data_IF_330388318235
#
_entry.id   IF_330388318235
#
_cell.length_a   1.000
_cell.length_b   1.000
_cell.length_c   1.000
_cell.angle_alpha   90.00
_cell.angle_beta   90.00
_cell.angle_gamma   90.00
#
_symmetry.space_group_name_H-M   'P 1'
#
loop_
_entity.id
_entity.type
_entity.pdbx_description
1 polymer ?
#
# COMPACT_ATOMS: atom_id res chain seq x y z
N UNK A 1 1.80 -7.12 -4.81
CA UNK A 1 0.80 -6.17 -5.18
C UNK A 1 0.91 -4.83 -5.42
N UNK A 2 0.02 -4.30 -6.76
CA UNK A 2 0.32 -2.78 -7.48
C UNK A 2 -1.17 -2.30 -7.29
N UNK A 3 -0.99 -0.89 -7.86
CA UNK A 3 -2.61 -0.31 -8.00
C UNK A 3 -2.39 -0.08 -9.35
N UNK A 4 -3.53 -0.95 -9.81
CA UNK A 4 -4.21 -0.16 -11.10
C UNK A 4 -5.67 -0.59 -11.47
N UNK A 5 -6.51 0.78 -11.71
CA UNK A 5 -7.72 0.38 -12.03
C UNK A 5 -8.14 -0.29 -13.26
N UNK A 6 -7.00 -0.40 -14.57
CA UNK A 6 -7.52 -0.71 -15.21
C UNK A 6 -7.34 -2.73 -15.67
N UNK A 7 -6.88 -2.92 -14.63
CA UNK A 7 -6.25 -4.41 -14.45
C UNK A 7 -7.70 -4.75 -13.22
N UNK A 8 -8.53 -3.85 -12.21
CA UNK A 8 -9.42 -3.99 -11.50
C UNK A 8 -10.82 -4.24 -12.00
N UNK A 9 -11.12 -3.75 -13.27
CA UNK A 9 -12.34 -3.62 -14.34
C UNK A 9 -13.44 -2.83 -12.93
N UNK A 10 -14.07 -4.15 -12.81
CA UNK A 10 -15.83 -3.98 -11.82
C UNK A 10 -15.32 -4.37 -10.13
N UNK A 11 -14.17 -5.02 -10.21
CA UNK A 11 -13.85 -5.77 -8.88
C UNK A 11 -13.25 -4.47 -7.95
N UNK A 12 -12.80 -4.99 -6.62
CA UNK A 12 -12.03 -3.44 -5.85
C UNK A 12 -10.66 -3.81 -6.04
N UNK A 13 -10.08 -5.71 -6.05
CA UNK A 13 -9.24 -6.07 -5.78
C UNK A 13 -8.98 -7.34 -7.01
N UNK A 14 -7.82 -7.69 -7.54
CA UNK A 14 -7.73 -9.15 -8.34
C UNK A 14 -6.30 -9.79 -8.48
N UNK A 15 -6.50 -10.82 -8.53
CA UNK A 15 -5.10 -11.96 -8.84
C UNK A 15 -4.89 -12.32 -10.74
N UNK A 16 -3.82 -11.95 -11.02
CA UNK A 16 -3.41 -12.30 -12.16
C UNK A 16 -1.89 -12.95 -12.12
N UNK A 17 -2.14 -14.43 -13.62
CA UNK A 17 -0.90 -14.52 -13.41
C UNK A 17 0.18 -13.61 -14.35
N UNK A 18 1.44 -13.54 -13.63
CA UNK A 18 2.47 -12.91 -13.99
C UNK A 18 2.48 -12.61 -15.02
N UNK A 19 2.57 -13.82 -16.21
CA UNK A 19 2.45 -14.00 -17.84
C UNK A 19 1.36 -13.22 -18.84
N UNK A 20 0.42 -12.71 -18.06
CA UNK A 20 -1.04 -12.58 -18.40
C UNK A 20 -0.24 -10.83 -18.46
N UNK A 21 0.57 -10.51 -17.22
CA UNK A 21 0.66 -8.69 -16.81
C UNK A 21 1.96 -8.25 -17.42
N UNK A 22 2.62 -9.46 -17.64
CA UNK A 22 3.99 -9.09 -17.94
C UNK A 22 4.62 -7.80 -18.95
N UNK A 23 3.91 -7.13 -19.89
CA UNK A 23 4.15 -5.96 -20.51
C UNK A 23 3.43 -4.51 -19.46
N UNK A 24 2.33 -4.64 -18.62
CA UNK A 24 2.23 -3.56 -17.84
C UNK A 24 2.84 -3.58 -16.54
N UNK A 25 3.18 -4.18 -16.08
CA UNK A 25 3.69 -4.73 -14.70
C UNK A 25 5.21 -4.66 -14.69
N UNK A 26 5.65 -3.96 -13.93
CA UNK A 26 7.38 -4.17 -13.49
C UNK A 26 7.22 -5.37 -12.26
N UNK A 27 6.84 -6.29 -12.49
CA UNK A 27 6.85 -7.97 -11.82
C UNK A 27 7.76 -8.37 -11.60
N UNK A 28 8.43 -8.71 -10.37
CA UNK A 28 9.84 -9.81 -10.39
C UNK A 28 9.15 -11.48 -10.41
N UNK A 29 9.65 -12.02 -11.47
CA UNK A 29 9.40 -13.08 -11.43
C UNK A 29 9.61 -14.14 -10.59
N UNK A 30 10.62 -13.98 -10.05
CA UNK A 30 10.87 -15.13 -8.68
C UNK A 30 11.44 -13.63 -7.31
N UNK A 31 10.97 -14.73 -6.33
CA UNK A 31 11.60 -13.92 -4.90
C UNK A 31 12.18 -14.84 -3.94
N UNK A 32 13.01 -14.33 -3.26
CA UNK A 32 13.83 -15.47 -2.08
C UNK A 32 12.94 -15.41 -0.94
N UNK A 33 12.52 -16.56 -0.61
CA UNK A 33 12.13 -16.39 0.58
C UNK A 33 12.22 -17.80 1.70
N UNK A 34 12.99 -17.36 3.14
CA UNK A 34 13.68 -18.33 3.83
C UNK A 34 14.80 -19.07 2.96
N UNK A 35 15.50 -18.74 2.10
CA UNK A 35 16.76 -19.16 1.38
C UNK A 35 15.91 -19.85 0.29
N UNK A 36 14.85 -20.05 -0.21
CA UNK A 36 14.86 -20.64 -1.30
C UNK A 36 14.10 -19.50 -2.20
N UNK A 37 14.20 -19.59 -3.54
CA UNK A 37 13.64 -18.77 -4.57
C UNK A 37 12.32 -19.49 -4.94
N UNK A 38 11.08 -18.79 -5.03
CA UNK A 38 10.00 -18.73 -5.66
C UNK A 38 9.51 -18.10 -6.62
N UNK A 39 8.97 -18.87 -7.47
CA UNK A 39 8.46 -18.36 -8.60
C UNK A 39 7.35 -17.74 -8.24
N UNK A 40 6.68 -16.86 -8.78
CA UNK A 40 5.47 -15.71 -8.61
C UNK A 40 4.88 -16.08 -9.21
N UNK A 41 3.82 -17.06 -9.13
CA UNK A 41 3.17 -17.44 -10.00
C UNK A 41 1.64 -16.37 -9.86
N UNK A 42 1.04 -15.61 -9.27
CA UNK A 42 0.07 -14.72 -9.10
C UNK A 42 0.58 -13.10 -8.91
N UNK A 43 -0.02 -12.61 -9.13
CA UNK A 43 0.41 -10.48 -8.49
C UNK A 43 -1.16 -10.22 -8.61
N UNK A 44 -1.33 -9.88 -7.21
CA UNK A 44 -2.45 -8.99 -6.70
C UNK A 44 -2.87 -7.38 -7.19
N UNK A 45 -3.54 -7.36 -8.15
CA UNK A 45 -4.27 -5.62 -8.22
C UNK A 45 -4.86 -5.02 -7.71
N UNK A 46 -5.21 -3.92 -7.28
CA UNK A 46 -5.90 -3.52 -6.40
C UNK A 46 -6.42 -1.73 -6.66
N UNK A 47 -7.21 -1.66 -6.69
CA UNK A 47 -8.16 0.18 -6.38
C UNK A 47 -7.71 0.42 -5.13
N UNK A 48 -7.00 1.66 -5.75
CA UNK A 48 -7.10 2.54 -4.20
C UNK A 48 -7.64 2.58 -2.95
N UNK A 49 -9.56 2.63 -3.27
CA UNK A 49 -10.34 2.30 -2.34
C UNK A 49 -10.05 1.04 -1.52
N UNK A 50 -9.78 0.47 -2.21
CA UNK A 50 -9.31 -1.18 -1.83
C UNK A 50 -8.19 -1.39 -0.29
N UNK A 51 -7.17 -0.88 -1.16
CA UNK A 51 -6.16 -0.46 -0.01
C UNK A 51 -6.33 0.60 1.41
N UNK A 52 -7.19 1.50 0.88
CA UNK A 52 -8.04 2.45 2.28
C UNK A 52 -8.28 1.27 2.69
N UNK A 53 -9.11 0.73 2.63
CA UNK A 53 -10.10 0.20 3.33
C UNK A 53 -9.40 -1.23 4.76
N UNK A 54 -8.87 -1.91 3.42
CA UNK A 54 -8.51 -2.88 4.02
C UNK A 54 -6.52 -2.94 4.56
N UNK A 55 -5.91 -1.73 4.14
CA UNK A 55 -4.64 -2.01 4.64
C UNK A 55 -4.46 -0.75 5.44
N UNK A 56 -4.58 0.91 4.52
CA UNK A 56 -3.86 1.76 5.51
C UNK A 56 -4.98 1.82 6.98
N UNK A 57 -6.67 2.01 7.18
CA UNK A 57 -7.28 2.48 7.85
C UNK A 57 -7.41 1.25 8.83
N UNK A 58 -7.19 -0.20 8.73
CA UNK A 58 -6.56 -0.90 9.74
C UNK A 58 -5.25 -0.61 10.54
N UNK A 59 -4.32 -0.16 9.71
CA UNK A 59 -3.39 -0.12 10.34
C UNK A 59 -3.17 1.16 10.68
N UNK A 60 -3.85 2.00 10.60
CA UNK A 60 -3.68 3.45 11.24
C UNK A 60 -4.85 3.22 12.74
N UNK A 61 -5.47 2.31 12.59
CA UNK A 61 -6.66 1.75 13.64
C UNK A 61 -5.08 1.03 15.02
N UNK A 62 -4.58 0.54 14.46
CA UNK A 62 -3.90 -0.17 14.85
C UNK A 62 -2.45 0.54 15.47
N UNK A 63 -2.02 1.76 14.83
CA UNK A 63 -1.22 2.80 15.16
C UNK A 63 -1.36 3.43 16.71
N UNK A 64 -2.89 3.93 15.81
CA UNK A 64 -3.79 4.89 17.45
C UNK A 64 -3.63 4.19 18.32
N UNK A 65 -3.76 2.80 18.49
CA UNK A 65 -4.51 1.73 19.65
C UNK A 65 -2.69 1.77 20.19
N UNK A 66 -1.30 1.86 20.41
CA UNK A 66 -0.77 1.18 20.52
C UNK A 66 -0.03 2.36 20.90
N UNK A 67 0.07 3.76 19.90
CA UNK A 67 0.62 5.13 20.06
C UNK A 67 -0.69 5.88 19.63
N UNK A 68 -1.37 5.82 21.34
CA UNK A 68 -2.97 6.77 21.53
C UNK A 68 -1.65 8.28 20.83
N UNK A 69 -2.69 9.14 20.05
CA UNK A 69 -1.90 10.59 19.90
C UNK A 69 -2.24 11.11 21.34
N UNK A 70 -1.11 12.15 21.68
CA UNK A 70 -1.08 12.47 23.00
C UNK A 70 -1.62 13.93 22.66
N UNK A 71 -2.29 13.94 23.78
CA UNK A 71 -3.64 15.09 23.53
C UNK A 71 -2.63 16.44 23.63
N UNK A 72 -1.98 16.83 22.56
CA UNK A 72 -1.00 17.94 22.45
C UNK A 72 -2.02 19.18 22.04
N UNK A 73 -2.74 19.99 23.33
CA UNK A 73 -2.95 21.11 23.25
C UNK A 73 -1.50 22.08 22.56
N UNK A 74 -2.16 22.07 21.85
CA UNK A 74 -1.56 22.94 20.16
C UNK A 74 -1.69 24.00 20.67
N UNK A 75 -0.81 25.00 21.26
CA UNK A 75 -1.10 26.47 21.54
C UNK A 75 -0.35 26.94 20.15
N UNK A 76 -1.53 27.57 19.25
CA UNK A 76 -0.99 28.22 18.06
C UNK A 76 0.65 29.10 18.50
N UNK A 77 1.42 28.80 18.54
CA UNK A 77 3.05 29.70 18.26
C UNK A 77 2.75 30.15 16.68
N UNK A 78 2.18 31.05 16.30
CA UNK A 78 2.58 31.37 15.21
C UNK A 78 4.07 32.57 15.53
N UNK A 79 5.21 31.85 14.69
CA UNK A 79 6.03 32.47 14.41
C UNK A 79 7.15 31.96 12.75
N UNK A 80 6.19 32.92 12.19
CA UNK A 80 7.10 32.99 10.75
C UNK A 80 8.80 32.49 10.40
N UNK A 81 8.89 31.27 9.99
CA UNK A 81 10.66 31.11 9.30
C UNK A 81 10.79 31.88 8.10
N UNK A 82 11.25 32.66 8.48
CA UNK A 82 12.39 33.29 7.65
C UNK A 82 13.48 32.77 7.48
N UNK A 83 13.74 32.40 6.07
CA UNK A 83 15.14 31.97 5.76
C UNK A 83 15.86 33.54 5.51
N UNK A 84 16.86 33.68 6.24
CA UNK A 84 18.25 34.70 5.85
C UNK A 84 19.60 33.76 5.83
#
# INVERSE_FOLDING_TARGET
MFQSDALCGDSANEFYEIGQVRNQVFAVSSVLIAGRTRRVNKIMTYKLSWMKKNYYDPMMRLANRFNPPSRVTVTYRDSDCIIA
#
